data_IF_727352272922
#
_entry.id   IF_727352272922
#
_cell.length_a   1.000
_cell.length_b   1.000
_cell.length_c   1.000
_cell.angle_alpha   90.00
_cell.angle_beta   90.00
_cell.angle_gamma   90.00
#
_symmetry.space_group_name_H-M   'P 1'
#
loop_
_entity.id
_entity.type
_entity.pdbx_description
1 polymer ?
#
# COMPACT_ATOMS: atom_id res chain seq x y z
N UNK A 1 -6.26 9.59 10.54
CA UNK A 1 -7.63 9.08 10.20
C UNK A 1 -8.71 9.47 10.76
N UNK A 2 -10.07 10.12 10.11
CA UNK A 2 -10.68 11.10 10.36
C UNK A 2 -12.37 9.86 10.20
N UNK A 3 -12.98 9.68 11.11
CA UNK A 3 -14.34 8.95 10.92
C UNK A 3 -15.72 9.99 11.30
N UNK A 4 -16.12 9.89 10.10
CA UNK A 4 -17.50 10.99 10.34
C UNK A 4 -18.87 9.83 10.59
N UNK A 5 -19.69 9.72 11.73
CA UNK A 5 -20.94 8.40 11.77
C UNK A 5 -21.81 9.32 11.58
N UNK A 6 -22.92 8.97 10.62
CA UNK A 6 -24.38 9.57 10.54
C UNK A 6 -24.99 8.35 10.94
N UNK A 7 -26.36 8.49 11.44
CA UNK A 7 -27.26 7.13 11.94
C UNK A 7 -27.54 6.58 10.06
N UNK A 8 -27.10 6.83 8.95
CA UNK A 8 -27.11 6.31 7.89
C UNK A 8 -26.20 5.92 7.02
N UNK A 9 -24.91 6.51 7.48
CA UNK A 9 -23.26 6.00 7.13
C UNK A 9 -22.28 6.34 7.73
N UNK A 10 -21.30 5.69 7.52
CA UNK A 10 -19.98 6.26 7.91
C UNK A 10 -18.91 6.44 6.95
N UNK A 11 -18.51 7.05 6.98
CA UNK A 11 -17.50 7.95 6.13
C UNK A 11 -16.13 8.18 6.80
N UNK A 12 -15.23 7.16 6.21
CA UNK A 12 -13.35 7.32 6.63
C UNK A 12 -12.52 7.80 5.74
N UNK A 13 -12.04 9.10 6.20
CA UNK A 13 -10.75 9.56 5.50
C UNK A 13 -9.92 8.95 5.85
N UNK A 14 -8.52 8.63 5.66
CA UNK A 14 -7.26 8.36 5.79
C UNK A 14 -6.62 8.87 4.66
N UNK A 15 -5.17 9.23 5.50
CA UNK A 15 -4.17 9.58 4.60
C UNK A 15 -3.03 9.67 5.68
N UNK A 16 -2.12 9.37 4.93
CA UNK A 16 -0.55 8.66 4.49
C UNK A 16 0.38 9.13 4.44
N UNK A 17 1.54 9.47 4.79
CA UNK A 17 2.92 10.04 4.32
C UNK A 17 3.99 9.39 4.57
N UNK A 18 4.90 8.62 4.06
CA UNK A 18 5.78 7.97 4.62
C UNK A 18 7.32 8.69 3.80
N UNK A 19 7.91 8.83 4.30
CA UNK A 19 9.34 9.65 3.50
C UNK A 19 10.59 8.69 4.49
N UNK A 20 11.48 8.05 3.69
CA UNK A 20 13.08 7.56 4.19
C UNK A 20 13.90 7.68 3.49
N UNK A 21 15.10 7.36 4.17
CA UNK A 21 16.55 7.60 3.09
C UNK A 21 17.63 6.55 3.42
N UNK A 22 17.88 6.29 2.48
CA UNK A 22 18.95 5.15 2.94
C UNK A 22 20.40 6.21 2.58
N UNK A 23 21.28 5.66 3.32
CA UNK A 23 22.60 6.55 2.98
C UNK A 23 23.44 5.39 3.06
N UNK A 24 24.75 5.52 1.78
CA UNK A 24 25.22 4.60 2.39
C UNK A 24 26.62 4.97 2.51
N UNK A 25 27.81 4.61 3.04
CA UNK A 25 29.03 4.99 3.64
C UNK A 25 30.22 5.54 2.59
N UNK A 26 29.78 5.19 1.52
CA UNK A 26 30.67 5.63 0.20
C UNK A 26 29.64 6.86 -0.62
N UNK A 27 29.09 7.43 0.13
CA UNK A 27 28.44 8.43 -0.48
C UNK A 27 27.00 8.40 -1.25
N UNK A 28 26.60 8.14 -1.48
CA UNK A 28 25.54 7.88 -1.88
C UNK A 28 24.40 7.60 -1.36
N UNK A 29 23.28 8.57 -1.21
CA UNK A 29 21.94 9.14 -0.44
C UNK A 29 21.01 7.93 -1.84
N UNK A 30 20.40 7.10 -1.32
CA UNK A 30 19.45 6.62 -1.88
C UNK A 30 17.84 6.81 -1.27
N UNK A 31 16.86 6.92 -1.84
CA UNK A 31 15.53 7.49 -1.10
C UNK A 31 15.05 6.06 -1.43
N UNK A 32 15.05 5.59 -0.08
CA UNK A 32 14.43 4.44 0.46
C UNK A 32 12.91 4.26 0.47
N UNK A 33 12.06 5.17 1.11
CA UNK A 33 10.75 4.73 0.93
C UNK A 33 10.46 6.28 0.68
N UNK A 34 9.04 6.18 -0.10
CA UNK A 34 8.16 7.28 -0.41
C UNK A 34 7.01 6.70 -0.57
N UNK A 35 5.71 7.02 0.31
CA UNK A 35 4.63 6.52 -0.09
C UNK A 35 3.42 7.72 0.18
N UNK A 36 2.29 7.92 -0.51
CA UNK A 36 1.51 8.89 -0.03
C UNK A 36 0.29 8.29 -0.82
N UNK A 37 -0.60 7.89 0.40
CA UNK A 37 -1.81 7.39 0.07
C UNK A 37 -2.79 8.53 0.75
N UNK A 38 -3.89 8.67 -0.10
CA UNK A 38 -5.04 9.14 0.37
C UNK A 38 -5.99 8.17 -0.23
N UNK A 39 -7.06 7.77 0.79
CA UNK A 39 -8.36 6.45 1.08
C UNK A 39 -9.33 7.45 1.57
N UNK A 40 -10.69 7.69 0.93
CA UNK A 40 -11.89 7.55 0.93
C UNK A 40 -12.54 6.85 1.05
N UNK A 41 -13.47 6.07 2.05
CA UNK A 41 -14.36 5.19 2.40
C UNK A 41 -15.44 5.24 2.64
N UNK A 42 -16.63 5.18 1.98
CA UNK A 42 -17.82 6.04 2.83
C UNK A 42 -18.63 4.27 2.77
N UNK A 43 -19.17 3.66 4.02
CA UNK A 43 -19.51 2.42 4.37
C UNK A 43 -21.57 2.57 4.57
N UNK A 44 -22.51 2.07 4.06
CA UNK A 44 -23.58 2.14 4.55
C UNK A 44 -24.30 1.01 5.08
N UNK A 45 -24.74 0.92 6.36
CA UNK A 45 -25.40 -0.68 6.94
C UNK A 45 -26.49 -1.18 5.56
N UNK A 46 -26.40 -2.55 5.25
CA UNK A 46 -26.98 -2.83 3.83
C UNK A 46 -28.17 -3.83 4.84
N UNK A 47 -27.74 -5.36 5.03
CA UNK A 47 -28.95 -5.93 5.85
C UNK A 47 -28.87 -6.32 7.46
N UNK A 48 -27.39 -5.81 7.78
CA UNK A 48 -27.28 -5.56 9.46
C UNK A 48 -25.78 -4.83 9.38
N UNK A 49 -25.81 -4.57 10.95
CA UNK A 49 -24.74 -3.69 11.60
C UNK A 49 -23.78 -4.26 10.85
N UNK A 50 -23.24 -5.68 10.89
CA UNK A 50 -22.18 -6.00 10.54
C UNK A 50 -21.78 -6.17 8.77
N UNK A 51 -22.60 -6.17 7.59
CA UNK A 51 -22.67 -6.11 6.63
C UNK A 51 -22.96 -4.63 5.96
N UNK A 52 -22.05 -4.19 5.15
CA UNK A 52 -22.36 -2.67 4.73
C UNK A 52 -22.64 -2.42 3.21
N UNK A 53 -22.62 -1.66 2.92
CA UNK A 53 -21.94 -1.16 1.04
C UNK A 53 -20.90 -0.26 1.30
N UNK A 54 -20.31 -0.73 0.85
CA UNK A 54 -18.30 0.06 1.15
C UNK A 54 -18.45 0.42 -0.75
N UNK A 55 -18.28 1.85 -0.38
CA UNK A 55 -17.64 2.89 -1.57
C UNK A 55 -16.38 2.98 -1.41
N UNK A 56 -15.31 2.82 -2.42
CA UNK A 56 -13.80 3.11 -1.45
C UNK A 56 -13.10 3.63 -3.04
N UNK A 57 -12.37 4.87 -2.35
CA UNK A 57 -11.47 5.89 -3.91
C UNK A 57 -10.02 5.71 -3.01
N UNK A 58 -9.12 5.63 -3.81
CA UNK A 58 -7.77 5.54 -2.87
C UNK A 58 -7.01 5.80 -4.54
N UNK A 59 -6.24 7.49 -3.54
CA UNK A 59 -5.06 7.54 -4.56
C UNK A 59 -3.58 7.01 -3.87
N UNK A 60 -2.88 6.68 -4.58
CA UNK A 60 -1.53 6.16 -4.06
C UNK A 60 -0.51 6.66 -4.91
N UNK A 61 0.57 7.13 -4.55
CA UNK A 61 1.69 7.93 -5.15
C UNK A 61 2.99 8.22 -4.66
N UNK A 62 4.08 8.35 -4.91
CA UNK A 62 5.14 9.40 -4.41
C UNK A 62 4.69 10.84 -4.57
N UNK A 63 5.95 11.44 -3.40
CA UNK A 63 5.67 12.68 -3.61
C UNK A 63 6.93 13.23 -4.35
N UNK A 64 7.73 12.52 -4.49
CA UNK A 64 9.37 13.08 -4.95
C UNK A 64 10.24 11.98 -5.93
N UNK A 65 11.17 12.57 -6.54
CA UNK A 65 11.74 11.77 -7.39
C UNK A 65 12.58 11.00 -6.60
N UNK A 66 13.24 9.78 -7.33
CA UNK A 66 13.99 8.88 -6.62
C UNK A 66 15.15 8.32 -7.86
N UNK A 67 16.35 8.41 -7.60
CA UNK A 67 17.48 7.96 -8.34
C UNK A 67 17.68 6.46 -7.75
N UNK A 68 18.21 5.87 -8.32
CA UNK A 68 18.74 4.62 -7.79
C UNK A 68 20.07 4.84 -9.20
N UNK A 69 20.97 3.44 -8.63
CA UNK A 69 22.48 3.53 -9.23
C UNK A 69 22.84 2.46 -9.84
N UNK A 70 23.00 1.91 -11.18
CA UNK A 70 23.84 1.05 -12.16
C UNK A 70 24.88 0.89 -12.56
N UNK A 71 25.63 -0.19 -12.26
CA UNK A 71 26.92 -0.50 -13.21
C UNK A 71 26.85 0.11 -14.68
N UNK A 72 27.98 0.61 -14.85
CA UNK A 72 27.77 0.33 -16.57
C UNK A 72 28.82 -0.80 -16.76
N UNK A 73 28.67 -1.25 -17.90
CA UNK A 73 30.24 -1.76 -18.98
C UNK A 73 31.51 -1.44 -18.74
N UNK A 74 31.40 -0.27 -18.96
CA UNK A 74 32.69 0.23 -18.54
C UNK A 74 33.53 0.56 -16.77
N UNK A 75 32.41 -0.67 -15.83
CA UNK A 75 32.80 -0.44 -14.65
C UNK A 75 32.21 1.22 -13.75
N UNK A 76 31.63 1.91 -14.59
CA UNK A 76 30.97 3.21 -13.90
C UNK A 76 29.59 3.22 -13.38
N UNK A 77 29.77 4.04 -12.25
CA UNK A 77 28.36 4.13 -11.62
C UNK A 77 27.62 5.14 -12.17
N UNK A 78 26.16 4.73 -12.85
CA UNK A 78 25.64 5.40 -13.36
C UNK A 78 24.74 5.83 -12.10
N UNK A 79 24.06 7.13 -11.99
CA UNK A 79 22.72 7.62 -11.54
C UNK A 79 21.58 7.47 -12.55
N UNK A 80 20.62 7.00 -12.04
CA UNK A 80 19.50 6.91 -13.19
C UNK A 80 18.58 7.83 -12.42
N UNK A 81 17.20 8.10 -12.93
CA UNK A 81 15.91 8.44 -12.78
C UNK A 81 15.11 6.94 -12.38
N UNK A 82 14.58 6.73 -11.03
CA UNK A 82 13.94 5.62 -10.78
C UNK A 82 12.54 5.57 -10.97
N UNK A 83 11.93 6.59 -10.46
CA UNK A 83 10.22 6.90 -9.68
C UNK A 83 10.62 8.85 -10.00
N UNK A 84 9.43 9.05 -10.59
CA UNK A 84 9.45 10.92 -10.62
C UNK A 84 8.05 11.99 -9.47
N UNK A 85 8.02 12.64 -9.24
CA UNK A 85 6.43 13.00 -8.81
C UNK A 85 5.11 12.23 -9.45
N UNK A 86 4.55 11.74 -8.80
CA UNK A 86 3.17 11.29 -8.85
C UNK A 86 3.67 10.26 -10.01
N UNK A 87 4.62 10.04 -10.41
CA UNK A 87 4.71 8.64 -11.35
C UNK A 87 5.79 7.47 -10.87
N UNK A 88 5.18 6.31 -10.45
CA UNK A 88 3.80 5.95 -11.02
C UNK A 88 2.44 6.61 -9.79
N UNK A 89 1.62 7.26 -10.24
CA UNK A 89 -0.08 7.58 -9.93
C UNK A 89 -1.14 6.43 -10.10
N UNK A 90 -1.25 6.18 -9.05
CA UNK A 90 -2.64 4.70 -8.98
C UNK A 90 -3.84 6.06 -8.37
N UNK A 91 -4.73 5.73 -9.22
CA UNK A 91 -6.05 5.71 -8.56
C UNK A 91 -6.93 4.45 -8.67
N UNK A 92 -7.23 4.13 -7.50
CA UNK A 92 -8.16 2.63 -7.05
C UNK A 92 -9.70 3.18 -6.87
N UNK A 93 -10.84 2.71 -6.81
CA UNK A 93 -11.88 2.58 -7.21
C UNK A 93 -12.44 1.49 -7.27
N UNK A 94 -13.28 1.33 -5.68
CA UNK A 94 -14.25 0.12 -5.67
C UNK A 94 -15.36 0.39 -5.11
N UNK A 95 -16.35 -0.32 -5.36
CA UNK A 95 -17.55 -1.06 -4.81
C UNK A 95 -17.83 -2.26 -4.65
N UNK A 96 -18.67 -2.43 -3.35
CA UNK A 96 -18.86 -3.42 -2.67
C UNK A 96 -19.35 -4.14 -1.92
N UNK A 97 -19.14 -4.83 -1.28
CA UNK A 97 -19.44 -5.18 0.31
C UNK A 97 -18.19 -5.14 1.44
N UNK A 98 -18.80 -4.54 2.63
CA UNK A 98 -18.06 -5.00 3.93
C UNK A 98 -18.56 -5.66 4.68
N UNK A 99 -17.83 -6.40 5.34
CA UNK A 99 -18.31 -7.01 6.69
C UNK A 99 -17.18 -7.07 8.06
N UNK A 100 -17.74 -6.17 8.92
CA UNK A 100 -17.08 -5.91 9.93
C UNK A 100 -17.39 -7.47 10.95
N UNK A 101 -15.98 -7.74 11.95
CA UNK A 101 -16.78 -8.95 12.55
C UNK A 101 -16.53 -8.23 13.91
N UNK A 102 -16.82 -9.24 14.70
CA UNK A 102 -17.21 -8.88 16.53
C UNK A 102 -15.61 -7.90 16.89
N UNK A 103 -14.43 -8.71 16.63
CA UNK A 103 -13.23 -8.37 17.05
C UNK A 103 -12.84 -7.30 15.85
N UNK A 104 -13.77 -6.17 15.26
CA UNK A 104 -13.31 -5.19 14.65
C UNK A 104 -12.31 -4.92 13.45
N UNK A 105 -12.66 -6.55 13.03
CA UNK A 105 -11.77 -7.31 11.51
C UNK A 105 -12.90 -6.59 10.68
N UNK A 106 -11.75 -5.80 9.62
CA UNK A 106 -13.28 -5.17 8.03
C UNK A 106 -12.47 -5.84 7.59
N UNK A 107 -13.22 -6.47 6.58
CA UNK A 107 -13.14 -7.52 5.34
C UNK A 107 -13.70 -6.58 4.22
N UNK A 108 -13.33 -6.36 3.47
CA UNK A 108 -14.33 -5.26 2.01
C UNK A 108 -13.62 -6.32 0.81
N UNK A 109 -14.73 -6.57 0.35
CA UNK A 109 -14.95 -7.49 -0.99
C UNK A 109 -15.73 -6.19 -1.98
N UNK A 110 -14.51 -5.72 -2.86
CA UNK A 110 -14.75 -4.66 -4.43
C UNK A 110 -15.41 -5.29 -5.42
N UNK A 111 -16.85 -5.90 -5.65
CA UNK A 111 -17.29 -7.01 -6.91
C UNK A 111 -16.71 -5.73 -7.58
N UNK A 112 -17.11 -4.47 -7.90
CA UNK A 112 -16.55 -3.71 -9.43
C UNK A 112 -15.26 -2.68 -8.57
N UNK A 113 -14.11 -3.02 -9.57
CA UNK A 113 -12.94 -2.42 -8.76
C UNK A 113 -12.52 -2.32 -10.30
N UNK A 114 -11.66 -0.89 -10.25
CA UNK A 114 -10.94 -0.09 -11.45
C UNK A 114 -9.38 0.48 -10.76
N UNK A 115 -8.72 0.25 -11.05
CA UNK A 115 -7.16 0.70 -10.96
C UNK A 115 -6.91 1.50 -12.36
N UNK A 116 -6.33 3.36 -12.18
CA UNK A 116 -5.53 3.83 -13.18
C UNK A 116 -4.43 3.63 -12.52
N UNK A 117 -3.51 3.39 -13.65
CA UNK A 117 -2.08 3.62 -13.29
C UNK A 117 -1.64 4.36 -14.20
N UNK A 118 -0.69 5.91 -13.76
CA UNK A 118 -0.50 6.57 -14.77
C UNK A 118 0.71 7.00 -14.54
N UNK A 119 1.51 7.00 -16.06
CA UNK A 119 2.85 7.65 -15.64
C UNK A 119 3.09 9.47 -16.05
N UNK A 120 3.66 10.13 -15.75
CA UNK A 120 3.58 11.59 -16.11
C UNK A 120 5.01 11.67 -16.72
N UNK A 121 5.83 11.17 -16.41
CA UNK A 121 7.12 11.55 -16.92
C UNK A 121 7.69 10.61 -17.87
N UNK A 122 8.05 10.76 -19.27
CA UNK A 122 8.13 10.25 -20.26
C UNK A 122 9.78 9.72 -19.76
N UNK A 123 11.09 10.42 -19.45
CA UNK A 123 11.88 9.90 -19.31
C UNK A 123 12.48 8.99 -18.51
N UNK A 124 11.33 8.16 -17.86
CA UNK A 124 11.60 7.12 -16.68
C UNK A 124 11.76 6.23 -18.14
N UNK A 125 10.87 6.11 -19.17
CA UNK A 125 11.26 5.07 -19.85
C UNK A 125 12.44 5.04 -20.72
N UNK A 126 13.00 6.10 -20.76
CA UNK A 126 14.36 6.37 -21.15
C UNK A 126 15.52 5.62 -19.68
N UNK A 127 15.44 6.31 -19.13
CA UNK A 127 16.44 6.28 -18.11
C UNK A 127 16.68 4.91 -17.49
N UNK A 128 14.88 4.06 -17.83
CA UNK A 128 14.75 2.79 -16.87
C UNK A 128 14.90 1.83 -18.14
N UNK A 129 15.51 2.22 -19.46
CA UNK A 129 15.81 1.52 -20.88
C UNK A 129 14.93 0.08 -20.69
N UNK A 130 13.18 1.10 -20.66
CA UNK A 130 12.17 0.01 -21.00
C UNK A 130 11.02 0.33 -21.74
N UNK A 131 10.18 -0.28 -22.61
CA UNK A 131 9.07 0.43 -22.91
C UNK A 131 8.02 0.04 -22.46
N UNK A 132 8.02 -0.95 -21.19
CA UNK A 132 6.89 -0.60 -20.46
C UNK A 132 7.17 -0.41 -18.77
N UNK A 133 6.44 0.48 -18.24
CA UNK A 133 6.96 1.05 -16.52
C UNK A 133 5.47 0.82 -16.13
N UNK A 134 5.45 -0.02 -14.77
CA UNK A 134 4.22 0.20 -14.44
C UNK A 134 3.18 -0.96 -14.74
N UNK A 135 3.10 -1.75 -15.79
CA UNK A 135 2.13 -1.89 -17.11
C UNK A 135 1.53 -0.29 -18.23
N UNK A 136 2.17 0.32 -18.26
CA UNK A 136 1.91 1.15 -19.22
C UNK A 136 2.87 1.49 -20.37
N UNK A 137 2.44 1.55 -21.34
CA UNK A 137 3.31 1.52 -22.69
C UNK A 137 3.68 2.78 -22.63
N UNK A 138 5.12 2.74 -23.16
CA UNK A 138 5.32 4.12 -24.06
C UNK A 138 4.60 5.05 -24.34
N UNK A 139 4.92 6.36 -24.94
CA UNK A 139 3.53 6.85 -25.48
C UNK A 139 1.97 6.75 -24.85
N UNK A 140 1.83 6.07 -24.14
CA UNK A 140 0.60 5.67 -23.60
C UNK A 140 0.58 6.30 -21.72
N UNK A 141 -0.57 7.39 -21.66
CA UNK A 141 -1.00 8.23 -20.90
C UNK A 141 -0.81 7.65 -19.13
N UNK A 142 -1.88 6.51 -19.38
CA UNK A 142 -1.97 5.54 -18.51
C UNK A 142 -2.61 4.39 -18.84
N UNK A 143 -2.84 3.18 -18.27
CA UNK A 143 -3.39 1.54 -17.90
C UNK A 143 -4.78 1.75 -17.10
N UNK A 144 -5.64 1.32 -17.47
CA UNK A 144 -6.95 1.04 -16.92
C UNK A 144 -7.45 -0.20 -17.32
N UNK A 145 -6.86 -0.82 -15.64
CA UNK A 145 -7.17 -2.28 -15.36
C UNK A 145 -9.04 -2.73 -14.15
N UNK A 146 -10.01 -3.21 -14.21
CA UNK A 146 -10.90 -3.75 -14.12
C UNK A 146 -10.55 -4.98 -13.00
N UNK A 147 -10.82 -5.16 -12.19
CA UNK A 147 -11.26 -6.08 -11.29
C UNK A 147 -11.82 -6.34 -10.03
N UNK A 148 -11.37 -7.21 -9.19
CA UNK A 148 -11.88 -7.72 -8.05
C UNK A 148 -10.47 -6.74 -7.08
N UNK A 149 -11.59 -6.25 -6.16
CA UNK A 149 -10.42 -6.03 -4.70
C UNK A 149 -11.29 -6.73 -3.93
N UNK A 150 -10.12 -7.30 -2.65
CA UNK A 150 -10.65 -7.73 -1.42
C UNK A 150 -9.32 -6.77 -0.72
N UNK A 151 -9.98 -6.35 0.97
CA UNK A 151 -9.12 -5.68 1.66
C UNK A 151 -9.10 -6.14 2.69
N UNK A 152 -8.42 -6.81 3.69
CA UNK A 152 -8.39 -6.46 5.43
C UNK A 152 -7.96 -6.05 6.24
N UNK A 153 -8.46 -5.45 6.69
CA UNK A 153 -8.07 -4.73 7.86
C UNK A 153 -8.70 -4.76 9.41
N UNK A 154 -7.52 -5.84 10.01
CA UNK A 154 -7.55 -5.74 11.21
C UNK A 154 -6.36 -4.60 12.33
N UNK A 155 -7.63 -3.53 12.75
CA UNK A 155 -6.76 -2.55 13.52
C UNK A 155 -5.91 -3.65 15.01
N UNK A 156 -5.22 -2.78 15.24
CA UNK A 156 -4.11 -3.18 16.49
C UNK A 156 -4.91 -3.43 17.54
N UNK A 157 -5.17 -4.97 18.00
CA UNK A 157 -5.53 -4.87 19.29
C UNK A 157 -4.89 -6.07 19.89
N UNK A 158 -4.98 -6.07 21.32
CA UNK A 158 -4.19 -6.85 22.25
C UNK A 158 -4.79 -8.38 22.05
N UNK A 159 -3.91 -9.16 21.79
CA UNK A 159 -4.02 -10.78 21.86
C UNK A 159 -3.51 -11.18 23.48
N UNK A 160 -2.98 -10.34 24.28
CA UNK A 160 -2.31 -10.50 25.38
C UNK A 160 -1.91 -9.51 26.59
N UNK A 161 -2.21 -9.58 27.52
CA UNK A 161 -2.01 -8.36 28.07
C UNK A 161 -0.38 -7.42 27.74
N UNK A 162 0.48 -8.03 26.83
CA UNK A 162 2.19 -7.55 26.35
C UNK A 162 2.30 -7.94 24.89
N UNK A 163 1.14 -8.40 24.17
CA UNK A 163 1.23 -8.95 22.64
C UNK A 163 -0.12 -8.09 22.21
N UNK A 164 -0.06 -7.02 21.35
CA UNK A 164 -0.59 -6.40 19.96
C UNK A 164 -0.37 -6.71 18.62
N UNK A 165 -1.25 -7.11 18.07
CA UNK A 165 -1.31 -7.44 16.67
C UNK A 165 -1.88 -6.91 15.70
N UNK A 166 -1.78 -6.03 14.95
CA UNK A 166 -1.95 -5.88 13.79
C UNK A 166 -1.89 -6.00 11.98
N UNK A 167 -3.33 -5.95 11.13
CA UNK A 167 -2.75 -6.71 9.85
C UNK A 167 -3.38 -5.26 9.06
N UNK A 168 -3.04 -5.81 7.34
CA UNK A 168 -3.46 -4.85 6.72
C UNK A 168 -3.28 -5.69 5.64
N UNK A 169 -3.80 -6.19 4.71
CA UNK A 169 -4.47 -6.52 3.14
C UNK A 169 -4.46 -6.08 2.32
N UNK A 170 -4.23 -5.99 1.32
CA UNK A 170 -5.07 -5.54 -0.49
C UNK A 170 -4.89 -6.45 -1.29
N UNK A 171 -5.65 -7.04 -1.78
CA UNK A 171 -5.68 -8.03 -2.81
C UNK A 171 -6.14 -7.43 -4.13
N UNK A 172 -5.56 -7.15 -5.58
CA UNK A 172 -6.48 -7.06 -6.21
C UNK A 172 -6.09 -8.07 -7.45
N UNK A 173 -7.51 -8.51 -8.12
CA UNK A 173 -7.44 -9.64 -9.31
C UNK A 173 -7.85 -8.78 -10.33
N UNK A 174 -7.35 -9.23 -11.10
CA UNK A 174 -7.93 -8.76 -12.84
C UNK A 174 -9.05 -9.52 -13.24
N UNK A 175 -9.84 -8.84 -13.81
CA UNK A 175 -11.56 -9.62 -14.23
C UNK A 175 -10.89 -10.51 -15.35
N UNK A 176 -9.94 -10.68 -16.15
CA UNK A 176 -9.95 -11.39 -17.23
C UNK A 176 -8.78 -12.78 -16.53
N UNK A 177 -8.67 -12.60 -15.53
CA UNK A 177 -7.47 -13.49 -15.06
C UNK A 177 -7.65 -13.90 -13.47
N UNK A 178 -9.04 -13.75 -12.79
CA UNK A 178 -9.69 -13.85 -11.57
C UNK A 178 -8.89 -15.61 -11.12
N UNK A 179 -8.71 -16.78 -11.91
CA UNK A 179 -8.41 -18.17 -12.12
C UNK A 179 -6.70 -18.12 -12.00
N UNK A 180 -6.27 -17.47 -12.02
CA UNK A 180 -4.94 -17.09 -12.50
C UNK A 180 -3.84 -16.43 -11.26
N UNK A 181 -3.58 -17.43 -10.76
CA UNK A 181 -2.49 -17.00 -9.50
C UNK A 181 -1.62 -15.54 -9.90
N UNK A 182 -0.77 -15.99 -10.96
CA UNK A 182 0.35 -14.78 -10.99
C UNK A 182 -0.78 -13.08 -11.76
N UNK A 183 -1.79 -13.44 -11.84
CA UNK A 183 -2.97 -12.23 -12.23
C UNK A 183 -2.53 -10.99 -11.08
N UNK A 184 -2.72 -11.79 -9.42
CA UNK A 184 -2.86 -11.07 -8.65
C UNK A 184 -1.59 -10.34 -8.38
N UNK A 185 -1.87 -8.81 -8.09
CA UNK A 185 -1.87 -7.83 -7.19
C UNK A 185 -1.51 -7.88 -5.45
N UNK A 186 -0.70 -8.20 -4.64
CA UNK A 186 -0.62 -7.84 -3.23
C UNK A 186 -0.08 -7.51 -2.84
N UNK A 187 -0.74 -6.64 -1.27
CA UNK A 187 0.53 -6.14 -0.47
C UNK A 187 -0.54 -6.22 0.58
N UNK A 188 0.62 -6.85 1.40
CA UNK A 188 -0.28 -7.41 2.76
C UNK A 188 1.06 -6.80 3.95
N UNK A 189 0.94 -6.05 5.11
CA UNK A 189 1.45 -6.04 6.26
C UNK A 189 1.15 -5.87 7.60
N UNK A 190 1.60 -6.83 8.12
CA UNK A 190 1.38 -7.76 9.39
C UNK A 190 2.51 -7.11 10.33
N UNK A 191 2.01 -6.75 11.59
CA UNK A 191 2.39 -6.42 12.55
C UNK A 191 2.54 -7.02 14.09
N UNK A 192 3.27 -7.34 15.08
CA UNK A 192 3.37 -7.72 16.06
C UNK A 192 4.26 -6.73 17.14
N UNK A 193 3.72 -6.00 18.13
CA UNK A 193 3.54 -5.66 19.06
C UNK A 193 4.48 -6.18 20.11
N UNK A 194 5.33 -6.29 20.86
CA UNK A 194 5.58 -6.72 22.30
C UNK A 194 6.23 -5.87 23.19
N UNK A 195 5.02 -5.40 24.38
CA UNK A 195 5.14 -4.58 25.58
C UNK A 195 6.16 -5.81 26.48
N UNK A 196 7.36 -4.86 27.09
CA UNK A 196 8.32 -4.56 27.69
C UNK A 196 8.59 -3.83 28.51
N UNK A 197 8.18 -4.28 30.10
CA UNK A 197 8.66 -3.72 31.54
C UNK A 197 7.69 -1.95 31.46
N UNK A 198 6.28 -2.53 30.91
CA UNK A 198 5.74 -1.52 31.03
C UNK A 198 5.57 0.02 29.52
N UNK A 199 6.98 0.34 29.35
CA UNK A 199 7.32 1.31 28.54
C UNK A 199 7.99 1.07 27.71
N UNK A 200 8.41 -0.36 27.45
CA UNK A 200 9.48 -0.82 25.91
C UNK A 200 8.80 -1.61 24.91
N UNK A 201 8.69 -0.93 23.91
CA UNK A 201 7.68 -1.67 22.85
C UNK A 201 8.80 -2.05 21.43
N UNK A 202 8.72 -3.85 21.51
CA UNK A 202 9.39 -4.11 20.15
C UNK A 202 8.61 -4.14 19.09
N UNK A 203 8.55 -3.56 17.76
CA UNK A 203 7.45 -4.02 16.97
C UNK A 203 8.28 -5.06 16.06
N UNK A 204 7.58 -6.25 15.10
CA UNK A 204 8.23 -6.97 14.48
C UNK A 204 7.31 -6.43 13.23
N UNK A 205 7.48 -6.14 12.60
CA UNK A 205 6.37 -6.27 11.06
C UNK A 205 7.25 -6.51 9.82
N UNK A 206 5.92 -7.19 9.22
CA UNK A 206 6.22 -8.19 7.91
C UNK A 206 5.22 -7.89 6.92
N UNK A 207 6.47 -6.97 5.77
CA UNK A 207 5.49 -6.80 4.39
C UNK A 207 6.03 -7.25 3.32
N UNK A 208 4.87 -8.29 2.49
CA UNK A 208 4.81 -8.94 1.64
C UNK A 208 4.18 -8.28 0.68
N UNK A 209 4.98 -7.88 -0.52
CA UNK A 209 4.14 -7.03 -2.07
C UNK A 209 4.42 -8.03 -3.18
N UNK A 210 3.37 -7.85 -3.75
CA UNK A 210 3.68 -8.51 -5.45
C UNK A 210 2.87 -7.87 -6.71
N UNK A 211 3.43 -7.23 -7.42
CA UNK A 211 2.74 -6.34 -8.53
C UNK A 211 3.40 -6.72 -9.78
N UNK A 212 2.85 -7.96 -10.74
CA UNK A 212 3.51 -8.79 -11.59
C UNK A 212 3.86 -7.56 -12.63
N UNK A 213 3.16 -5.79 -12.60
CA UNK A 213 3.82 -4.53 -13.90
C UNK A 213 5.14 -3.98 -13.57
N UNK A 214 5.07 -4.53 -12.01
CA UNK A 214 6.63 -3.75 -11.50
C UNK A 214 7.74 -4.81 -11.52
N UNK A 215 7.58 -6.11 -10.83
CA UNK A 215 8.01 -7.06 -10.52
C UNK A 215 7.71 -8.34 -10.52
N UNK A 216 9.01 -9.47 -11.40
CA UNK A 216 8.59 -10.75 -11.37
C UNK A 216 8.25 -11.83 -10.22
N UNK A 217 8.99 -11.13 -8.90
CA UNK A 217 9.52 -11.89 -8.08
C UNK A 217 8.54 -11.27 -6.74
N UNK A 218 8.09 -11.84 -5.31
CA UNK A 218 7.65 -11.53 -4.08
C UNK A 218 8.68 -10.73 -3.70
N UNK A 219 8.03 -9.27 -3.12
CA UNK A 219 9.06 -8.62 -2.39
C UNK A 219 8.67 -9.01 -0.83
N UNK A 220 9.50 -9.23 0.23
CA UNK A 220 9.28 -9.09 1.27
C UNK A 220 10.30 -8.55 2.19
N UNK A 221 9.77 -7.76 3.00
CA UNK A 221 10.91 -7.02 3.82
C UNK A 221 10.63 -7.13 5.33
N UNK A 222 11.40 -7.37 6.24
CA UNK A 222 10.81 -7.48 7.67
C UNK A 222 11.66 -6.67 8.45
N UNK A 223 10.73 -5.49 9.50
CA UNK A 223 11.51 -4.91 9.87
C UNK A 223 11.65 -4.76 11.33
N UNK A 224 12.45 -4.70 11.96
CA UNK A 224 12.70 -4.64 13.75
C UNK A 224 12.58 -2.85 14.30
N UNK A 225 11.86 -2.91 15.08
CA UNK A 225 11.67 -1.75 15.72
C UNK A 225 11.11 -1.48 17.26
N UNK A 226 12.59 -0.90 18.31
CA UNK A 226 12.55 -0.77 19.46
C UNK A 226 12.48 0.88 19.74
N UNK A 227 11.25 0.88 20.82
CA UNK A 227 11.07 2.23 20.88
C UNK A 227 10.72 1.98 22.33
N UNK A 228 9.86 3.76 23.02
CA UNK A 228 9.50 4.15 23.84
C UNK A 228 7.97 3.90 23.71
N UNK A 229 7.16 3.44 24.51
CA UNK A 229 5.44 3.46 24.86
C UNK A 229 4.77 4.49 25.68
N UNK A 230 4.41 5.43 25.23
CA UNK A 230 3.72 6.25 26.74
C UNK A 230 2.39 6.21 26.45
N UNK A 231 2.05 5.59 27.26
CA UNK A 231 0.31 5.17 27.59
C UNK A 231 -0.21 6.34 28.22
N UNK A 232 -0.46 7.73 27.08
CA UNK A 232 -1.11 8.68 27.52
C UNK A 232 -2.90 8.26 28.11
N UNK A 233 -3.33 7.64 28.91
CA UNK A 233 -4.53 7.69 29.45
C UNK A 233 -4.87 9.09 29.82
N UNK A 234 -5.67 9.64 28.91
CA UNK A 234 -6.10 11.33 28.86
C UNK A 234 -7.45 10.44 29.71
#
# INVERSE_FOLDING_TARGET
>A
NNTLKAKKFTYKFFLFNEYGFKHFIDSTTIKNQDAFTVRNTMQIPFLHRSLLFNIAFDIKSQLWHAYNVRQSLSGNTERYLYTDYFSPGYKIFSMGLSFITKHAINIDLGIVGGKITKIRNDNLYETRKSTILYGVERGEVKKTDFGLNLAINAPMRNLKSNIAWECNAIIFALKSDVFVLNAYTFDINNAFHFLFLKHLRLSVRSQIKYDKNIQSSIYSMNTFTLGFYINNKL
#
